data_IF_976429041314
#
_entry.id   IF_976429041314
#
_cell.length_a   1.000
_cell.length_b   1.000
_cell.length_c   1.000
_cell.angle_alpha   90.00
_cell.angle_beta   90.00
_cell.angle_gamma   90.00
#
_symmetry.space_group_name_H-M   'P 1'
#
loop_
_entity.id
_entity.type
_entity.pdbx_description
1 polymer ?
#
# COMPACT_ATOMS: atom_id res chain seq x y z
N UNK A 1 29.24 -26.53 -47.01
CA UNK A 1 28.72 -26.36 -46.17
C UNK A 1 28.24 -24.76 -45.04
N UNK A 2 28.15 -24.06 -45.74
CA UNK A 2 27.76 -22.59 -44.79
C UNK A 2 26.43 -21.93 -45.05
N UNK A 3 25.39 -22.76 -45.76
CA UNK A 3 24.22 -21.97 -46.21
C UNK A 3 23.48 -22.19 -44.29
N UNK A 4 23.63 -23.58 -43.78
CA UNK A 4 23.18 -23.89 -42.64
C UNK A 4 23.40 -22.61 -41.19
N UNK A 5 24.39 -22.60 -41.30
CA UNK A 5 25.28 -22.12 -40.51
C UNK A 5 24.75 -20.64 -40.23
N UNK A 6 24.59 -19.79 -41.43
CA UNK A 6 24.06 -18.53 -41.36
C UNK A 6 22.40 -18.62 -40.77
N UNK A 7 21.67 -19.24 -41.12
CA UNK A 7 20.58 -19.63 -41.05
C UNK A 7 20.37 -19.70 -39.08
N UNK A 8 21.68 -20.81 -38.86
CA UNK A 8 21.59 -20.78 -37.20
C UNK A 8 22.13 -19.36 -36.58
N UNK A 9 22.75 -18.53 -37.12
CA UNK A 9 22.89 -17.51 -36.73
C UNK A 9 21.89 -16.09 -36.61
N UNK A 10 21.76 -16.30 -37.62
CA UNK A 10 20.51 -15.26 -37.61
C UNK A 10 18.81 -15.37 -36.78
N UNK A 11 19.35 -16.95 -36.45
CA UNK A 11 18.40 -17.32 -35.36
C UNK A 11 18.42 -17.08 -34.32
N UNK A 12 19.90 -17.76 -33.80
CA UNK A 12 20.33 -17.25 -32.89
C UNK A 12 20.47 -15.71 -32.27
N UNK A 13 20.66 -14.82 -33.01
CA UNK A 13 20.60 -13.49 -33.02
C UNK A 13 19.28 -12.60 -32.96
N UNK A 14 18.25 -13.74 -33.39
CA UNK A 14 16.85 -13.15 -33.37
C UNK A 14 16.69 -13.18 -31.93
N UNK A 15 16.99 -14.87 -31.32
CA UNK A 15 16.64 -14.87 -29.85
C UNK A 15 16.97 -14.20 -28.90
N UNK A 16 18.25 -13.75 -29.16
CA UNK A 16 18.98 -12.62 -27.93
C UNK A 16 18.28 -11.18 -28.40
N UNK A 17 17.60 -10.76 -29.72
CA UNK A 17 16.89 -9.88 -29.28
C UNK A 17 15.42 -9.62 -28.72
N UNK A 18 14.86 -10.77 -29.07
CA UNK A 18 13.37 -11.11 -28.24
C UNK A 18 13.84 -11.49 -26.62
N UNK A 19 14.77 -11.89 -26.53
CA UNK A 19 14.66 -11.86 -24.90
C UNK A 19 15.16 -11.03 -24.25
N UNK A 20 16.09 -10.09 -24.75
CA UNK A 20 16.86 -8.86 -24.33
C UNK A 20 15.32 -7.26 -24.57
N UNK A 21 14.52 -7.54 -25.53
CA UNK A 21 13.42 -6.39 -25.31
C UNK A 21 12.08 -6.95 -24.72
N UNK A 22 11.89 -8.77 -24.38
CA UNK A 22 11.10 -9.06 -22.90
C UNK A 22 11.95 -8.53 -21.84
N UNK A 23 12.94 -8.57 -21.25
CA UNK A 23 13.24 -8.19 -20.42
C UNK A 23 13.58 -7.00 -20.49
N UNK A 24 13.49 -5.86 -21.36
CA UNK A 24 13.32 -4.32 -21.33
C UNK A 24 11.95 -3.82 -20.81
N UNK A 25 11.20 -4.89 -21.65
CA UNK A 25 9.57 -4.25 -21.60
C UNK A 25 8.84 -4.56 -20.31
N UNK A 26 9.65 -5.94 -19.56
CA UNK A 26 8.96 -6.00 -17.97
C UNK A 26 9.25 -5.32 -17.43
N UNK A 27 10.83 -4.77 -17.40
CA UNK A 27 11.35 -3.65 -16.70
C UNK A 27 10.64 -2.29 -16.67
N UNK A 28 10.28 -1.99 -17.85
CA UNK A 28 9.39 -0.91 -17.97
C UNK A 28 8.03 -0.85 -17.60
N UNK A 29 7.20 -2.24 -17.95
CA UNK A 29 6.52 -2.18 -17.39
C UNK A 29 5.93 -2.15 -15.73
N UNK A 30 7.12 -3.00 -15.02
CA UNK A 30 7.05 -2.71 -14.05
C UNK A 30 7.71 -1.13 -13.20
N UNK A 31 8.44 -0.54 -13.74
CA UNK A 31 8.55 0.71 -13.19
C UNK A 31 7.52 1.92 -13.59
N UNK A 32 6.35 1.19 -14.75
CA UNK A 32 5.18 1.97 -14.73
C UNK A 32 4.42 1.81 -14.31
N UNK A 33 3.90 0.58 -13.50
CA UNK A 33 2.83 -0.31 -12.96
C UNK A 33 3.07 0.61 -11.21
N UNK A 34 4.47 0.94 -10.82
CA UNK A 34 4.99 1.39 -9.59
C UNK A 34 4.71 3.21 -9.69
N UNK A 35 4.89 3.66 -10.73
CA UNK A 35 4.99 5.02 -10.98
C UNK A 35 3.20 5.29 -10.41
N UNK A 36 2.31 4.45 -11.22
CA UNK A 36 0.82 4.65 -11.35
C UNK A 36 0.52 4.19 -9.74
N UNK A 37 1.20 3.62 -8.67
CA UNK A 37 0.69 3.08 -7.37
C UNK A 37 1.28 4.95 -6.84
N UNK A 38 1.47 5.72 -7.36
CA UNK A 38 1.76 6.85 -6.40
C UNK A 38 0.40 7.64 -5.94
N UNK A 39 -0.77 7.58 -7.91
CA UNK A 39 -1.82 7.94 -7.96
C UNK A 39 -2.74 7.24 -8.02
N UNK A 40 -2.50 6.08 -7.30
CA UNK A 40 -3.51 5.49 -6.57
C UNK A 40 -4.91 5.62 -6.25
N UNK A 41 -6.38 5.13 -7.05
CA UNK A 41 -7.15 6.00 -6.35
C UNK A 41 -7.40 7.14 -6.95
N UNK A 42 -6.94 8.01 -7.64
CA UNK A 42 -6.40 9.78 -8.04
C UNK A 42 -6.09 10.21 -6.62
N UNK A 43 -5.20 9.74 -6.17
CA UNK A 43 -4.79 10.35 -4.95
C UNK A 43 -3.51 11.33 -5.64
N UNK A 44 -3.05 12.03 -4.39
CA UNK A 44 -1.66 12.39 -5.23
C UNK A 44 -1.00 12.97 -3.88
N UNK A 45 0.13 13.72 -4.50
CA UNK A 45 1.52 13.84 -3.74
C UNK A 45 2.26 12.79 -2.54
N UNK A 46 2.03 11.68 -3.37
CA UNK A 46 3.13 10.55 -2.46
C UNK A 46 3.99 10.50 -3.36
N UNK A 47 4.84 9.91 -2.62
CA UNK A 47 6.34 10.37 -2.99
C UNK A 47 6.63 8.36 -2.31
N UNK A 48 8.18 7.50 -3.11
CA UNK A 48 8.75 6.98 -2.44
C UNK A 48 9.42 6.32 -1.00
N UNK A 49 8.70 6.03 0.11
CA UNK A 49 9.56 5.88 1.27
C UNK A 49 10.34 4.91 1.26
N UNK A 50 9.98 3.90 0.74
CA UNK A 50 10.68 2.34 0.49
C UNK A 50 10.52 1.89 -0.78
N UNK A 51 10.84 2.32 -1.93
CA UNK A 51 10.22 1.56 -3.28
C UNK A 51 10.09 0.35 -3.31
N UNK A 52 10.98 -0.93 -2.58
CA UNK A 52 11.36 -2.31 -2.90
C UNK A 52 10.04 -3.06 -1.92
N UNK A 53 9.86 -2.46 -0.67
CA UNK A 53 8.79 -2.49 -0.15
C UNK A 53 7.04 -2.25 -0.31
N UNK A 54 7.40 -1.38 -1.59
CA UNK A 54 5.86 -0.80 -1.85
C UNK A 54 5.18 0.60 -0.93
N UNK A 55 6.37 0.71 0.00
CA UNK A 55 6.16 2.12 1.32
C UNK A 55 6.21 3.44 0.89
N UNK A 56 5.11 4.17 0.67
CA UNK A 56 4.94 5.97 0.29
C UNK A 56 4.63 6.49 1.63
N UNK A 57 5.18 7.66 1.24
CA UNK A 57 5.09 8.82 2.28
C UNK A 57 4.28 10.36 1.68
N UNK A 58 3.67 10.36 1.84
CA UNK A 58 3.02 11.87 1.77
C UNK A 58 3.54 12.72 2.86
N UNK A 59 4.29 14.45 2.37
CA UNK A 59 4.38 15.02 3.61
C UNK A 59 3.51 16.59 3.21
N UNK A 60 3.05 17.04 3.70
CA UNK A 60 1.81 18.17 3.67
C UNK A 60 2.19 19.12 4.64
N UNK A 61 3.30 20.68 4.15
CA UNK A 61 3.49 21.76 4.70
C UNK A 61 2.56 22.00 6.20
N UNK A 62 2.74 22.00 7.57
CA UNK A 62 1.85 22.62 8.31
C UNK A 62 1.16 20.68 9.04
N UNK A 63 1.25 20.48 7.93
CA UNK A 63 0.53 19.01 8.74
C UNK A 63 1.59 17.82 9.21
N UNK A 64 0.91 16.93 9.84
CA UNK A 64 2.07 15.68 10.37
C UNK A 64 1.92 14.76 9.18
N UNK A 65 2.96 13.79 8.72
CA UNK A 65 3.47 13.54 7.33
C UNK A 65 2.46 11.74 7.53
N UNK A 66 1.83 11.22 6.38
CA UNK A 66 0.93 10.00 6.18
C UNK A 66 1.87 9.12 5.64
N UNK A 67 2.34 7.44 6.13
CA UNK A 67 2.53 6.60 5.34
C UNK A 67 1.54 5.93 4.41
N UNK A 68 2.00 5.38 3.53
CA UNK A 68 0.85 4.33 2.60
C UNK A 68 1.40 3.32 2.56
N UNK A 69 0.64 2.32 1.95
CA UNK A 69 1.09 0.93 0.97
C UNK A 69 0.20 0.46 0.26
N UNK A 70 -0.07 0.48 -1.13
CA UNK A 70 -0.45 -0.02 -2.45
C UNK A 70 -0.73 -1.45 -2.29
N UNK A 71 -1.78 -2.41 -2.19
CA UNK A 71 -1.58 -4.09 -2.23
C UNK A 71 -1.34 -4.37 -3.60
N UNK A 72 -0.51 -5.42 -3.23
CA UNK A 72 -0.29 -5.82 -4.82
C UNK A 72 -1.16 -6.73 -6.11
N UNK A 73 -2.10 -6.79 -5.46
CA UNK A 73 -3.77 -7.02 -5.85
C UNK A 73 -3.84 -5.59 -6.69
N UNK A 74 -3.93 -4.62 -5.97
CA UNK A 74 -4.53 -3.37 -6.41
C UNK A 74 -5.93 -3.17 -5.51
N UNK A 75 -6.07 -4.10 -5.00
CA UNK A 75 -7.60 -3.88 -4.74
C UNK A 75 -7.67 -2.65 -3.17
N UNK A 76 -6.75 -2.83 -2.59
CA UNK A 76 -6.72 -1.72 -1.46
C UNK A 76 -5.47 -0.83 -1.30
N UNK A 77 -5.24 0.37 -0.43
CA UNK A 77 -4.23 0.92 0.03
C UNK A 77 -4.42 1.06 1.57
N UNK A 78 -3.39 0.80 2.35
CA UNK A 78 -3.39 0.94 3.70
C UNK A 78 -2.54 2.26 3.81
N UNK A 79 -3.06 2.89 4.63
CA UNK A 79 -2.27 4.01 5.40
C UNK A 79 -2.44 4.30 6.82
N UNK A 80 -1.49 4.79 7.09
CA UNK A 80 -0.79 5.10 8.65
C UNK A 80 -0.57 6.58 9.11
N UNK A 81 -1.33 7.10 9.53
CA UNK A 81 -0.49 8.34 10.38
C UNK A 81 -0.16 8.31 11.97
N UNK A 82 0.33 9.39 12.41
CA UNK A 82 0.54 9.23 13.74
C UNK A 82 -0.45 11.10 14.02
N UNK A 83 -1.09 11.15 15.15
CA UNK A 83 -1.92 12.50 15.65
C UNK A 83 -0.74 13.24 17.03
N UNK A 84 -1.50 13.92 17.00
CA UNK A 84 -1.11 15.30 17.71
C UNK A 84 -0.57 14.66 19.10
N UNK A 85 -1.40 13.61 20.07
CA UNK A 85 -1.38 12.93 20.89
C UNK A 85 -0.26 11.88 20.70
N UNK A 86 0.41 11.40 19.50
CA UNK A 86 1.52 10.93 19.63
C UNK A 86 0.81 9.16 19.19
N UNK A 87 -0.77 9.18 19.41
CA UNK A 87 -1.22 7.92 18.67
C UNK A 87 -1.25 7.58 17.27
N UNK A 88 -1.41 6.27 16.92
CA UNK A 88 -1.12 5.44 15.68
C UNK A 88 -2.32 5.46 14.94
N UNK A 89 -2.97 6.15 13.66
CA UNK A 89 -4.73 5.93 13.28
C UNK A 89 -4.23 5.23 11.96
N UNK A 90 -4.93 4.05 11.64
CA UNK A 90 -4.72 3.11 10.38
C UNK A 90 -5.99 3.32 9.43
N UNK A 91 -6.23 3.63 8.37
CA UNK A 91 -7.28 2.91 6.89
C UNK A 91 -6.68 2.34 6.37
N UNK A 92 -7.85 1.14 6.00
CA UNK A 92 -7.61 0.65 4.74
C UNK A 92 -8.78 1.11 3.99
N UNK A 93 -8.18 1.44 2.83
CA UNK A 93 -9.28 1.94 1.38
C UNK A 93 -9.43 0.84 0.71
N UNK A 94 -10.93 0.46 0.39
CA UNK A 94 -10.98 -0.35 -1.01
C UNK A 94 -11.18 0.28 -2.07
N UNK A 95 -10.86 -0.33 -3.38
CA UNK A 95 -11.09 0.29 -4.50
C UNK A 95 -12.50 0.29 -5.08
N UNK A 96 -13.51 0.07 -4.01
CA UNK A 96 -14.85 0.32 -4.34
C UNK A 96 -15.56 1.33 -4.23
N UNK A 97 -16.29 1.89 -4.91
CA UNK A 97 -17.70 3.12 -4.94
C UNK A 97 -18.61 2.48 -4.03
N UNK A 98 -19.00 3.88 -3.52
CA UNK A 98 -20.38 3.41 -1.78
C UNK A 98 -20.61 4.84 -1.70
N UNK A 99 -21.78 4.40 -1.53
CA UNK A 99 -22.48 5.93 -1.04
C UNK A 99 -21.96 6.27 0.09
N UNK A 100 -21.87 7.53 0.65
CA UNK A 100 -21.92 8.72 1.15
C UNK A 100 -22.27 8.25 2.99
N UNK A 101 -21.70 7.74 3.88
CA UNK A 101 -22.71 7.37 4.95
C UNK A 101 -23.13 5.51 5.18
N UNK A 102 -22.53 4.93 3.81
CA UNK A 102 -23.02 4.09 4.49
C UNK A 102 -21.89 3.14 5.42
N UNK A 103 -22.61 2.06 6.00
CA UNK A 103 -21.39 1.05 6.63
C UNK A 103 -21.98 -0.43 6.41
N UNK A 104 -20.53 -1.29 6.22
CA UNK A 104 -20.65 -2.27 5.82
C UNK A 104 -20.24 -2.98 7.24
N UNK A 105 -20.91 -3.85 7.71
CA UNK A 105 -20.00 -4.76 9.08
C UNK A 105 -20.84 -6.26 9.32
N UNK A 106 -19.58 -6.76 9.71
CA UNK A 106 -19.43 -8.11 9.79
C UNK A 106 -18.85 -8.90 11.16
N UNK A 107 -19.37 -9.78 11.37
CA UNK A 107 -18.83 -10.54 13.14
C UNK A 107 -17.75 -11.44 12.42
N UNK A 108 -16.65 -11.55 12.87
CA UNK A 108 -15.51 -12.35 12.29
C UNK A 108 -14.92 -13.37 13.48
N UNK A 109 -14.69 -14.42 13.54
CA UNK A 109 -13.48 -14.89 14.21
C UNK A 109 -11.98 -15.61 13.63
N UNK A 110 -10.99 -15.13 13.90
CA UNK A 110 -10.10 -14.78 14.17
C UNK A 110 -9.40 -16.31 14.81
N UNK A 111 -9.89 -17.11 15.65
CA UNK A 111 -9.39 -18.15 15.86
C UNK A 111 -10.81 -18.82 16.13
N UNK A 112 -10.74 -20.32 16.77
CA UNK A 112 -11.04 -21.77 17.00
C UNK A 112 -11.89 -21.08 18.51
N UNK A 113 -11.04 -20.72 19.52
CA UNK A 113 -11.62 -20.23 20.16
C UNK A 113 -12.17 -18.53 21.09
N UNK A 114 -11.99 -17.62 19.88
CA UNK A 114 -12.05 -16.27 20.05
C UNK A 114 -13.21 -15.94 19.50
N UNK A 115 -13.64 -15.04 21.23
CA UNK A 115 -14.87 -14.28 20.82
C UNK A 115 -14.46 -13.63 19.24
N UNK A 116 -16.18 -13.60 18.65
CA UNK A 116 -16.35 -12.81 17.87
C UNK A 116 -16.29 -11.25 17.71
N UNK A 117 -15.05 -10.71 16.47
CA UNK A 117 -14.94 -9.43 16.60
C UNK A 117 -15.91 -8.63 15.73
N UNK A 118 -16.50 -7.72 16.09
CA UNK A 118 -17.36 -6.87 14.72
C UNK A 118 -16.39 -6.40 14.55
N UNK A 119 -16.49 -5.93 12.91
CA UNK A 119 -15.60 -5.43 12.03
C UNK A 119 -16.61 -4.88 10.97
N UNK A 120 -16.22 -3.27 10.78
CA UNK A 120 -16.72 -2.33 10.42
C UNK A 120 -16.17 -1.91 9.07
N UNK A 121 -16.70 -1.92 8.03
CA UNK A 121 -16.12 -0.66 7.08
C UNK A 121 -17.05 1.26 7.25
N UNK A 122 -16.52 1.64 7.20
CA UNK A 122 -17.10 2.73 7.13
C UNK A 122 -16.86 3.52 5.09
N UNK A 123 -18.54 3.78 4.53
CA UNK A 123 -17.66 4.63 3.45
C UNK A 123 -17.41 6.26 3.90
N UNK A 124 -16.15 6.37 3.47
CA UNK A 124 -16.04 8.15 3.60
C UNK A 124 -15.18 8.56 1.89
N UNK A 125 -15.53 9.18 1.83
CA UNK A 125 -15.01 10.19 0.26
C UNK A 125 -15.53 9.16 -0.97
N UNK A 126 -16.28 8.36 -0.99
CA UNK A 126 -17.13 7.51 -1.83
C UNK A 126 -16.19 5.97 -1.54
N UNK A 127 -15.25 5.76 -0.81
CA UNK A 127 -14.77 4.73 -0.81
C UNK A 127 -14.72 3.77 0.85
N UNK A 128 -15.10 2.34 0.52
CA UNK A 128 -15.02 1.95 1.83
C UNK A 128 -13.69 1.74 2.29
N UNK A 129 -13.64 2.35 3.71
CA UNK A 129 -12.44 2.14 4.77
C UNK A 129 -13.19 1.65 6.00
N UNK A 130 -11.39 0.82 6.14
CA UNK A 130 -11.89 0.27 7.51
C UNK A 130 -10.76 1.04 8.81
N UNK A 131 -10.89 1.28 9.46
CA UNK A 131 -10.07 2.50 10.84
C UNK A 131 -9.82 1.45 11.99
N UNK A 132 -8.38 1.61 12.07
CA UNK A 132 -7.90 1.14 13.26
C UNK A 132 -6.69 2.02 14.33
N UNK A 133 -6.87 1.88 15.75
CA UNK A 133 -6.15 2.99 16.52
C UNK A 133 -5.08 2.09 17.02
N UNK A 134 -3.71 2.42 17.11
CA UNK A 134 -2.96 2.11 18.51
C UNK A 134 -2.27 3.29 19.64
N UNK A 135 -2.21 2.92 20.45
CA UNK A 135 -1.52 3.59 21.81
C UNK A 135 0.48 3.90 21.48
N UNK A 136 0.43 2.97 20.82
CA UNK A 136 1.94 2.93 20.16
C UNK A 136 2.70 2.44 19.06
N UNK A 137 3.55 2.70 18.85
CA UNK A 137 3.81 1.87 17.04
C UNK A 137 3.61 0.57 16.67
N UNK A 138 2.71 0.83 15.88
CA UNK A 138 1.81 -0.38 15.42
C UNK A 138 2.93 -1.81 15.14
N UNK A 139 3.41 -2.74 15.60
CA UNK A 139 4.63 -4.15 15.58
C UNK A 139 3.48 -5.15 15.28
N UNK A 140 2.64 -5.04 14.88
CA UNK A 140 1.86 -6.50 14.40
C UNK A 140 1.80 -6.82 12.87
N UNK A 141 0.67 -8.14 12.64
CA UNK A 141 -0.27 -8.18 11.50
C UNK A 141 -1.47 -7.33 11.35
N UNK A 142 -1.43 -6.48 10.78
CA UNK A 142 -2.75 -5.97 10.58
C UNK A 142 -3.68 -6.43 9.05
N UNK A 143 -4.38 -7.09 10.31
CA UNK A 143 -5.53 -8.42 9.23
C UNK A 143 -6.88 -7.79 9.61
N UNK A 144 -8.12 -8.04 8.02
CA UNK A 144 -9.06 -7.64 8.33
C UNK A 144 -9.90 -8.04 7.41
N UNK A 145 -11.48 -8.74 7.61
CA UNK A 145 -12.64 -9.23 6.60
C UNK A 145 -13.64 -8.18 7.07
N UNK A 146 -14.23 -8.33 6.08
CA UNK A 146 -15.63 -7.53 6.10
C UNK A 146 -16.28 -7.91 4.79
N UNK A 147 -17.37 -8.48 4.82
CA UNK A 147 -18.15 -9.46 3.83
C UNK A 147 -17.17 -9.89 2.71
N UNK A 148 -16.85 -9.71 1.23
CA UNK A 148 -15.90 -9.83 0.13
C UNK A 148 -14.51 -9.11 0.39
N UNK A 149 -14.11 -8.19 1.40
CA UNK A 149 -13.68 -7.06 1.43
C UNK A 149 -12.32 -7.82 2.60
N UNK A 150 -10.85 -7.95 2.25
CA UNK A 150 -10.08 -9.01 3.18
C UNK A 150 -8.47 -7.72 2.66
N UNK A 151 -7.81 -7.92 4.15
CA UNK A 151 -6.70 -6.94 3.66
C UNK A 151 -5.68 -7.51 5.00
N UNK A 152 -4.47 -7.47 4.86
CA UNK A 152 -3.42 -7.96 5.65
C UNK A 152 -2.39 -7.67 5.18
N UNK A 153 -1.45 -6.92 6.30
CA UNK A 153 -0.55 -5.92 6.08
C UNK A 153 0.66 -6.23 7.27
N UNK A 154 1.44 -6.81 6.97
CA UNK A 154 2.58 -6.78 8.04
C UNK A 154 3.42 -5.16 8.37
N UNK A 155 2.81 -4.76 9.38
CA UNK A 155 3.55 -3.36 9.89
C UNK A 155 4.46 -3.75 10.47
N UNK A 156 4.82 -4.67 11.15
CA UNK A 156 6.10 -5.01 11.46
C UNK A 156 7.62 -4.82 10.76
N UNK A 157 7.36 -4.46 9.51
CA UNK A 157 8.11 -4.68 8.21
C UNK A 157 7.59 -2.58 7.70
N UNK A 158 7.18 -2.09 8.60
CA UNK A 158 7.29 -0.58 8.08
C UNK A 158 8.39 -0.05 8.46
N UNK A 159 9.04 1.05 8.23
CA UNK A 159 9.81 2.19 8.99
C UNK A 159 8.77 3.11 8.99
N UNK A 160 8.56 3.15 10.18
CA UNK A 160 7.49 4.55 10.95
C UNK A 160 8.37 5.47 11.62
N UNK A 161 10.08 6.01 11.56
CA UNK A 161 10.83 6.47 11.93
C UNK A 161 10.37 8.09 11.09
N UNK A 162 9.73 7.97 10.03
CA UNK A 162 9.60 9.70 9.27
C UNK A 162 8.20 9.69 10.17
N UNK A 163 7.39 9.48 10.65
CA UNK A 163 6.71 9.81 11.42
C UNK A 163 6.26 10.18 12.76
N UNK A 164 7.31 9.31 13.47
CA UNK A 164 8.18 9.72 14.91
C UNK A 164 9.14 11.08 14.67
N UNK A 165 9.41 11.33 13.68
CA UNK A 165 10.67 12.69 13.66
C UNK A 165 9.48 13.80 13.85
N UNK A 166 8.56 13.54 12.72
CA UNK A 166 7.31 14.74 12.44
C UNK A 166 7.03 14.91 13.83
N UNK A 167 6.26 14.06 14.22
CA UNK A 167 5.96 14.10 15.98
C UNK A 167 6.40 14.90 16.46
N UNK A 168 7.93 14.29 17.07
CA UNK A 168 8.63 15.02 18.11
C UNK A 168 8.84 16.18 17.51
N UNK A 169 9.48 16.79 16.08
CA UNK A 169 9.44 18.08 15.61
C UNK A 169 8.27 18.64 15.94
N UNK A 170 6.85 18.64 15.91
CA UNK A 170 5.81 19.49 15.96
C UNK A 170 5.82 19.22 17.47
N UNK A 171 6.10 18.69 18.24
CA UNK A 171 5.91 18.84 19.56
C UNK A 171 7.10 19.58 20.49
N UNK A 172 8.22 19.82 19.81
CA UNK A 172 9.27 20.65 20.37
C UNK A 172 9.24 22.25 19.68
N UNK A 173 8.28 22.22 18.64
CA UNK A 173 7.79 23.64 18.02
C UNK A 173 6.91 24.17 18.93
N UNK A 174 6.17 23.59 20.07
CA UNK A 174 5.19 24.39 20.73
C UNK A 174 5.84 24.35 22.14
N UNK A 175 7.06 24.25 22.66
CA UNK A 175 7.61 24.83 23.98
C UNK A 175 8.64 25.68 23.18
#
# INVERSE_FOLDING_TARGET
MTKPIIFISGFMMLCIILVASWNTFAKLSRINSKNNELTFMGSSGWQWHNKSQGLQIKRVEGYLPALRKVSESKEYASLITITEDGSYRGFVFFNQDCEEGATVSESVFYGTHEKPQLEVLHCLHGKLVYMKRWSAVPNERWRGRVGNFEFNEALSEWDFTPLQHAYLKSVAELI
#
